data_IF_321720602191
#
_entry.id   IF_321720602191
#
_cell.length_a   1.000
_cell.length_b   1.000
_cell.length_c   1.000
_cell.angle_alpha   90.00
_cell.angle_beta   90.00
_cell.angle_gamma   90.00
#
_symmetry.space_group_name_H-M   'P 1'
#
loop_
_entity.id
_entity.type
_entity.pdbx_description
1 polymer ?
#
# COMPACT_ATOMS: atom_id res chain seq x y z
N UNK A 1 -31.00 7.02 -7.46
CA UNK A 1 -29.81 7.84 -6.65
C UNK A 1 -29.91 8.36 -5.00
N UNK A 2 -31.75 8.66 -4.51
CA UNK A 2 -31.46 8.56 -3.44
C UNK A 2 -31.48 7.51 -2.17
N UNK A 3 -31.72 6.52 -3.04
CA UNK A 3 -31.34 5.03 -1.95
C UNK A 3 -29.87 5.23 -1.87
N UNK A 4 -28.72 5.40 -3.09
CA UNK A 4 -27.44 5.19 -2.56
C UNK A 4 -27.16 6.04 -1.80
N UNK A 5 -27.43 7.50 -1.68
CA UNK A 5 -27.16 8.59 -1.11
C UNK A 5 -27.42 8.18 0.56
N UNK A 6 -28.55 7.48 0.73
CA UNK A 6 -28.95 6.97 2.10
C UNK A 6 -27.78 5.86 2.79
N UNK A 7 -27.83 5.31 2.07
CA UNK A 7 -26.86 4.07 1.92
C UNK A 7 -25.11 4.19 2.26
N UNK A 8 -24.66 5.65 1.61
CA UNK A 8 -23.11 6.36 1.75
C UNK A 8 -23.32 6.79 3.02
N UNK A 9 -24.24 8.05 3.29
CA UNK A 9 -24.65 8.23 4.77
C UNK A 9 -24.90 7.44 6.00
N UNK A 10 -25.29 6.21 5.17
CA UNK A 10 -25.70 5.30 6.42
C UNK A 10 -24.17 4.46 6.95
N UNK A 11 -23.72 4.12 5.51
CA UNK A 11 -22.32 3.26 5.88
C UNK A 11 -21.34 4.85 6.93
N UNK A 12 -21.60 5.88 6.93
CA UNK A 12 -20.68 6.58 6.93
C UNK A 12 -21.15 6.82 8.95
N UNK A 13 -21.99 7.14 8.84
CA UNK A 13 -22.51 6.85 10.27
C UNK A 13 -22.37 5.39 11.01
N UNK A 14 -22.24 4.11 10.36
CA UNK A 14 -21.77 3.17 10.93
C UNK A 14 -20.53 3.38 11.05
N UNK A 15 -19.44 3.79 10.38
CA UNK A 15 -18.33 4.04 10.61
C UNK A 15 -17.81 4.71 11.85
N UNK A 16 -18.23 6.06 11.47
CA UNK A 16 -18.68 7.41 13.14
C UNK A 16 -18.85 6.47 14.24
N UNK A 17 -19.68 5.40 14.40
CA UNK A 17 -19.89 4.76 15.77
C UNK A 17 -18.62 3.39 15.39
N UNK A 18 -17.61 3.56 15.12
CA UNK A 18 -16.34 2.20 14.99
C UNK A 18 -16.91 1.11 14.46
N UNK A 19 -17.76 1.06 13.63
CA UNK A 19 -18.77 -0.57 12.86
C UNK A 19 -17.59 -0.80 11.93
N UNK A 20 -16.87 -1.94 11.97
CA UNK A 20 -15.79 -2.04 11.09
C UNK A 20 -16.23 -2.04 10.01
N UNK A 21 -15.50 -1.73 9.08
CA UNK A 21 -15.61 -1.23 7.31
C UNK A 21 -16.62 -2.37 6.56
N UNK A 22 -16.08 -3.31 6.90
CA UNK A 22 -16.87 -4.74 5.92
C UNK A 22 -18.05 -4.48 6.28
N UNK A 23 -18.42 -4.66 7.51
CA UNK A 23 -19.78 -5.26 7.95
C UNK A 23 -20.61 -3.53 7.99
N UNK A 24 -20.42 -2.21 7.86
CA UNK A 24 -20.89 -1.12 7.36
C UNK A 24 -21.34 -1.08 6.05
N UNK A 25 -20.40 -2.03 4.99
CA UNK A 25 -20.37 -2.06 3.75
C UNK A 25 -21.82 -2.86 3.30
N UNK A 26 -21.55 -3.84 4.09
CA UNK A 26 -22.38 -5.09 4.08
C UNK A 26 -23.69 -4.40 3.95
N UNK A 27 -23.96 -3.96 6.00
CA UNK A 27 -25.36 -3.73 5.98
C UNK A 27 -25.76 -2.52 5.42
N UNK A 28 -25.22 -1.16 4.69
CA UNK A 28 -25.64 -0.23 4.30
C UNK A 28 -25.81 -0.40 2.59
N UNK A 29 -24.96 -1.72 1.87
CA UNK A 29 -25.35 -1.99 0.80
C UNK A 29 -26.48 -3.13 0.82
N UNK A 30 -26.94 -4.05 1.70
CA UNK A 30 -27.87 -4.75 2.17
C UNK A 30 -29.24 -3.93 1.93
N UNK A 31 -29.32 -2.91 3.05
CA UNK A 31 -30.62 -2.09 3.28
C UNK A 31 -30.41 -1.14 2.25
N UNK A 32 -29.63 -0.62 1.77
CA UNK A 32 -30.36 -0.25 0.36
C UNK A 32 -30.64 -0.62 -1.11
N UNK A 33 -29.94 -1.87 -1.18
CA UNK A 33 -30.67 -2.91 -1.75
C UNK A 33 -32.02 -3.55 -1.46
N UNK A 34 -32.61 -3.44 -0.20
CA UNK A 34 -33.98 -4.01 0.63
C UNK A 34 -34.67 -2.76 0.31
N UNK A 35 -34.67 -1.52 0.16
CA UNK A 35 -35.48 -0.56 0.42
C UNK A 35 -34.92 0.09 -0.77
N UNK A 36 -34.42 -0.27 -2.01
CA UNK A 36 -34.99 0.28 -3.65
C UNK A 36 -35.28 -0.42 -3.93
N UNK A 37 -35.25 -1.98 -4.16
CA UNK A 37 -35.56 -2.99 -5.07
C UNK A 37 -35.98 -3.98 -4.29
N UNK A 38 -36.07 -4.42 -2.82
CA UNK A 38 -36.88 -4.99 -2.12
C UNK A 38 -36.62 -6.03 -1.35
N UNK A 39 -37.35 -6.45 -0.18
CA UNK A 39 -35.71 -7.47 0.79
C UNK A 39 -35.76 -9.15 0.08
N UNK A 40 -36.23 -9.59 -0.82
CA UNK A 40 -36.22 -10.68 -0.78
C UNK A 40 -35.09 -10.71 -2.33
N UNK A 41 -34.54 -9.21 -2.62
CA UNK A 41 -33.84 -9.26 -3.77
C UNK A 41 -32.15 -8.95 -3.00
N UNK A 42 -32.37 -8.66 -1.78
CA UNK A 42 -31.48 -8.23 -0.68
C UNK A 42 -30.67 -9.47 -0.59
N UNK A 43 -31.78 -10.60 0.03
CA UNK A 43 -31.19 -11.95 0.31
C UNK A 43 -31.21 -12.81 -0.93
N UNK A 44 -31.36 -12.48 -1.89
CA UNK A 44 -30.84 -13.25 -2.61
C UNK A 44 -29.13 -12.85 -2.90
N UNK A 45 -28.70 -11.82 -2.58
CA UNK A 45 -27.38 -11.41 -2.63
C UNK A 45 -27.11 -11.88 -1.70
N UNK A 46 -27.35 -11.55 -0.36
CA UNK A 46 -26.39 -12.57 0.81
C UNK A 46 -26.79 -13.69 0.94
N UNK A 47 -27.42 -14.06 0.36
CA UNK A 47 -27.55 -15.74 -0.18
C UNK A 47 -26.07 -16.76 -0.87
N UNK A 48 -25.86 -15.46 -2.17
CA UNK A 48 -25.00 -15.85 -3.22
C UNK A 48 -23.48 -15.06 -3.08
N UNK A 49 -23.61 -13.84 -3.18
CA UNK A 49 -22.27 -13.03 -3.24
C UNK A 49 -21.65 -13.59 -1.61
N UNK A 50 -21.48 -13.66 -0.47
CA UNK A 50 -20.25 -14.04 0.22
C UNK A 50 -19.71 -15.19 -0.66
N UNK A 51 -19.79 -16.36 -0.76
CA UNK A 51 -19.62 -17.48 -1.21
C UNK A 51 -18.78 -17.65 -3.01
N UNK A 52 -20.00 -17.07 -3.71
CA UNK A 52 -19.03 -16.77 -4.75
C UNK A 52 -17.82 -15.66 -4.96
N UNK A 53 -17.97 -14.73 -4.06
CA UNK A 53 -16.64 -13.50 -4.32
C UNK A 53 -15.39 -14.00 -3.62
N UNK A 54 -15.97 -14.74 -2.21
CA UNK A 54 -14.68 -14.97 -1.58
C UNK A 54 -13.78 -16.51 -2.17
N UNK A 55 -14.95 -17.43 -2.91
CA UNK A 55 -14.43 -18.84 -3.14
C UNK A 55 -13.63 -18.39 -4.87
N UNK A 56 -12.80 -16.93 -4.69
CA UNK A 56 -11.89 -17.19 -5.81
C UNK A 56 -10.50 -17.58 -5.81
N UNK A 57 -9.60 -18.38 -6.96
CA UNK A 57 -8.71 -18.84 -6.66
C UNK A 57 -7.68 -17.22 -6.55
N UNK A 58 -7.40 -16.23 -7.00
CA UNK A 58 -7.03 -15.21 -7.35
C UNK A 58 -6.92 -14.87 -5.59
N UNK A 59 -7.84 -14.99 -4.64
CA UNK A 59 -8.09 -14.38 -3.30
C UNK A 59 -6.84 -15.03 -3.01
N UNK A 60 -6.95 -16.55 -2.84
CA UNK A 60 -5.54 -16.58 -1.83
C UNK A 60 -4.43 -16.71 -2.03
N UNK A 61 -3.65 -15.44 -3.19
CA UNK A 61 -2.61 -14.70 -2.95
C UNK A 61 -2.69 -13.88 -2.06
N UNK A 62 -3.62 -13.43 -1.18
CA UNK A 62 -3.86 -11.98 0.06
C UNK A 62 -3.36 -12.90 0.83
N UNK A 63 -3.77 -14.07 1.49
CA UNK A 63 -3.22 -14.69 2.59
C UNK A 63 -2.12 -15.25 2.84
N UNK A 64 -1.27 -15.75 1.58
CA UNK A 64 0.22 -16.06 1.06
C UNK A 64 1.00 -15.26 1.34
N UNK A 65 0.59 -14.01 0.60
CA UNK A 65 1.94 -12.80 0.47
C UNK A 65 1.49 -12.12 2.03
N UNK A 66 0.20 -11.98 2.30
CA UNK A 66 0.52 -11.57 4.15
C UNK A 66 1.37 -12.69 5.02
N UNK A 67 1.14 -14.00 4.75
CA UNK A 67 2.05 -14.69 5.48
C UNK A 67 3.42 -15.05 5.30
N UNK A 68 3.59 -14.41 3.96
CA UNK A 68 5.54 -14.33 3.65
C UNK A 68 6.14 -12.63 3.78
N UNK A 69 5.09 -11.81 3.99
CA UNK A 69 5.51 -10.72 5.15
C UNK A 69 5.62 -10.36 6.32
N UNK A 70 4.23 -11.38 7.29
CA UNK A 70 4.57 -11.48 8.51
C UNK A 70 5.62 -12.73 8.90
N UNK A 71 6.11 -13.63 8.16
CA UNK A 71 6.71 -14.85 8.39
C UNK A 71 8.63 -13.65 7.99
N UNK A 72 8.72 -12.52 6.91
CA UNK A 72 9.94 -11.83 7.16
C UNK A 72 9.85 -10.93 7.72
N UNK A 73 9.01 -10.40 8.97
CA UNK A 73 9.07 -10.07 9.84
C UNK A 73 9.50 -10.49 11.06
N UNK A 74 8.74 -11.82 11.51
CA UNK A 74 9.62 -12.54 12.20
C UNK A 74 10.81 -13.35 11.94
N UNK A 75 11.31 -12.69 11.04
CA UNK A 75 12.56 -14.32 10.73
C UNK A 75 13.74 -13.36 10.44
N UNK A 76 14.03 -12.06 11.30
CA UNK A 76 15.20 -11.34 11.45
C UNK A 76 15.55 -11.01 9.58
N UNK A 77 14.56 -10.80 8.72
CA UNK A 77 15.07 -9.96 7.90
C UNK A 77 15.50 -8.67 7.49
N UNK A 78 14.89 -7.93 8.20
CA UNK A 78 15.12 -6.63 8.44
C UNK A 78 16.54 -6.20 8.81
N UNK A 79 16.91 -6.45 9.94
CA UNK A 79 18.19 -6.28 10.23
C UNK A 79 19.72 -6.70 9.37
N UNK A 80 19.35 -7.58 7.87
CA UNK A 80 19.81 -7.80 7.12
C UNK A 80 19.70 -6.80 5.99
N UNK A 81 18.45 -6.41 5.61
CA UNK A 81 18.61 -5.63 4.59
C UNK A 81 18.93 -4.35 5.08
N UNK A 82 18.70 -3.99 6.18
CA UNK A 82 19.30 -2.63 7.33
C UNK A 82 20.52 -2.50 7.01
N UNK A 83 21.28 -3.84 7.66
CA UNK A 83 23.11 -3.59 7.12
C UNK A 83 23.37 -3.56 6.10
N UNK A 84 22.64 -4.50 4.74
CA UNK A 84 23.24 -4.19 3.37
C UNK A 84 22.95 -2.39 3.04
N UNK A 85 21.79 -1.84 3.50
CA UNK A 85 21.90 -0.36 3.09
C UNK A 85 22.55 0.57 3.92
N UNK A 86 22.68 -0.09 4.87
CA UNK A 86 23.38 0.95 5.60
C UNK A 86 25.01 1.25 5.29
N UNK A 87 25.47 -0.11 5.08
CA UNK A 87 27.09 -0.44 4.35
C UNK A 87 27.16 0.00 3.48
N UNK A 88 26.33 1.11 2.28
CA UNK A 88 26.33 1.26 0.93
C UNK A 88 25.79 2.71 1.29
N UNK A 89 25.02 3.03 1.74
CA UNK A 89 25.10 4.59 1.97
C UNK A 89 24.80 5.37 3.41
N UNK A 90 25.30 4.66 4.45
CA UNK A 90 25.78 4.76 5.54
C UNK A 90 26.56 6.03 5.64
N UNK A 91 27.95 6.22 4.77
CA UNK A 91 29.00 7.05 5.06
C UNK A 91 28.01 8.81 4.35
N UNK A 92 26.98 9.08 4.39
CA UNK A 92 26.57 9.83 3.53
C UNK A 92 25.86 10.78 4.51
N UNK A 93 26.03 12.19 4.77
CA UNK A 93 24.82 12.71 5.65
C UNK A 93 23.24 12.60 5.34
N UNK A 94 22.32 12.57 6.10
CA UNK A 94 21.46 11.59 6.19
C UNK A 94 21.32 9.89 6.20
N UNK A 95 22.32 9.34 5.89
CA UNK A 95 23.28 7.91 5.31
C UNK A 95 21.89 7.46 6.11
N UNK A 96 21.61 7.54 7.37
CA UNK A 96 20.52 6.20 8.17
C UNK A 96 18.91 6.56 7.81
N UNK A 97 18.72 7.78 7.46
CA UNK A 97 17.35 8.05 6.83
C UNK A 97 17.41 7.31 5.32
N UNK A 98 18.94 7.50 4.36
CA UNK A 98 18.69 6.62 2.90
C UNK A 98 18.35 5.40 3.59
N UNK A 99 18.97 4.88 4.22
CA UNK A 99 18.68 3.56 4.98
C UNK A 99 17.74 2.77 5.19
N UNK A 100 17.01 3.56 5.74
CA UNK A 100 15.38 3.49 6.16
C UNK A 100 14.66 3.52 4.78
N UNK A 101 14.93 4.18 3.78
CA UNK A 101 13.93 4.09 2.36
C UNK A 101 14.68 2.73 1.70
N UNK A 102 15.83 2.93 1.55
CA UNK A 102 16.70 1.69 0.76
C UNK A 102 16.32 0.27 1.61
N UNK A 103 16.23 0.01 2.49
CA UNK A 103 15.89 -1.49 3.07
C UNK A 103 14.35 -1.72 3.39
N UNK A 104 13.68 -0.44 3.56
CA UNK A 104 12.02 -0.31 3.49
C UNK A 104 11.35 -0.40 1.98
N UNK A 105 12.08 -0.20 1.21
CA UNK A 105 11.75 -0.01 -0.52
C UNK A 105 12.05 -1.73 -0.68
N UNK A 106 13.01 -2.44 -0.28
CA UNK A 106 13.20 -3.95 -0.34
C UNK A 106 12.10 -4.62 0.46
N UNK A 107 12.07 -4.12 1.78
CA UNK A 107 11.12 -4.90 2.56
C UNK A 107 9.75 -4.80 2.54
N UNK A 108 9.42 -4.00 1.73
CA UNK A 108 8.10 -3.47 0.88
C UNK A 108 7.47 -4.45 0.36
N UNK A 109 8.16 -4.89 -0.65
CA UNK A 109 8.73 -6.33 -1.43
C UNK A 109 8.50 -8.04 -1.15
N UNK A 110 7.92 -7.54 0.58
CA UNK A 110 8.29 -8.94 1.05
C UNK A 110 6.92 -8.71 1.94
N UNK A 111 6.71 -7.38 2.67
CA UNK A 111 5.75 -7.22 3.84
C UNK A 111 4.28 -6.70 3.23
N UNK A 112 4.14 -6.53 1.96
CA UNK A 112 2.81 -5.42 1.65
C UNK A 112 2.12 -4.66 2.20
N UNK A 113 2.38 -4.35 3.62
CA UNK A 113 1.51 -3.48 4.65
C UNK A 113 2.40 -2.40 5.05
N UNK A 114 2.24 -1.12 4.93
CA UNK A 114 2.38 0.57 5.26
C UNK A 114 2.75 0.31 6.48
N UNK A 115 1.44 0.41 7.55
CA UNK A 115 1.70 0.73 8.90
C UNK A 115 2.51 -0.30 10.10
N UNK A 116 2.17 -1.76 9.67
CA UNK A 116 3.02 -2.70 9.48
C UNK A 116 5.02 -2.28 9.37
N UNK A 117 4.98 -2.22 8.21
CA UNK A 117 6.22 -2.00 7.71
C UNK A 117 6.94 -0.46 8.67
N UNK A 118 5.78 0.87 8.88
CA UNK A 118 6.19 1.45 9.72
C UNK A 118 6.74 1.23 10.81
N UNK A 119 5.56 0.14 11.69
CA UNK A 119 6.13 0.04 13.22
C UNK A 119 7.12 -0.70 13.33
N UNK A 120 8.08 -1.48 12.61
CA UNK A 120 8.98 -2.57 12.54
C UNK A 120 10.08 -1.66 12.12
N UNK A 121 10.22 -0.69 11.15
CA UNK A 121 11.10 -0.19 10.94
C UNK A 121 11.60 1.17 12.35
N UNK A 122 10.11 1.51 12.67
CA UNK A 122 10.35 2.94 14.25
C UNK A 122 11.06 1.80 15.15
N UNK A 123 10.22 0.71 15.55
CA UNK A 123 11.49 0.42 16.78
C UNK A 123 12.91 -0.25 16.35
N UNK A 124 13.46 -0.08 15.41
CA UNK A 124 14.72 -0.53 15.12
C UNK A 124 15.42 0.73 14.95
N UNK A 125 14.85 1.35 13.71
CA UNK A 125 15.42 2.94 13.69
C UNK A 125 15.54 3.83 14.93
N UNK A 126 14.01 4.01 15.83
CA UNK A 126 14.67 4.80 16.57
C UNK A 126 15.85 5.07 17.89
N UNK A 127 16.06 3.40 17.87
CA UNK A 127 16.66 3.12 18.98
C UNK A 127 18.26 3.89 18.25
N UNK A 128 18.43 3.62 16.87
CA UNK A 128 20.02 3.27 16.80
C UNK A 128 20.42 5.08 16.03
N UNK A 129 18.78 5.84 15.47
CA UNK A 129 18.90 7.48 15.64
C UNK A 129 19.56 8.37 16.98
N UNK A 130 18.80 7.54 17.78
CA UNK A 130 19.42 8.38 19.28
C UNK A 130 21.02 7.55 19.67
N UNK A 131 21.36 6.80 19.02
CA UNK A 131 22.86 6.43 18.93
C UNK A 131 23.71 7.14 18.37
N UNK A 132 23.44 7.57 17.14
CA UNK A 132 24.09 8.45 15.84
C UNK A 132 23.74 9.84 16.00
N UNK A 133 22.96 10.66 17.19
CA UNK A 133 22.79 11.60 17.27
C UNK A 133 21.79 12.49 16.16
N UNK A 134 20.73 11.19 15.63
CA UNK A 134 19.98 11.51 14.56
C UNK A 134 18.99 12.61 15.37
N UNK A 135 18.37 13.62 14.82
CA UNK A 135 16.98 14.24 15.36
C UNK A 135 15.97 12.78 15.27
N UNK A 136 15.34 12.97 15.94
CA UNK A 136 14.06 12.00 16.57
C UNK A 136 12.75 12.52 15.00
N UNK A 137 12.72 13.41 14.92
CA UNK A 137 11.24 14.39 13.94
C UNK A 137 11.75 14.05 12.46
N UNK A 138 13.19 13.80 12.09
CA UNK A 138 13.52 13.60 11.15
C UNK A 138 13.43 12.25 10.64
N UNK A 139 13.63 11.05 11.57
CA UNK A 139 13.79 9.95 11.55
C UNK A 139 12.32 9.25 11.99
N UNK A 140 11.67 9.71 12.11
CA UNK A 140 10.00 9.57 12.38
C UNK A 140 9.42 9.60 10.71
N UNK A 141 9.63 11.11 10.58
CA UNK A 141 9.07 11.39 9.20
C UNK A 141 9.47 10.57 8.21
N UNK A 142 11.21 10.19 8.29
CA UNK A 142 11.66 9.31 7.07
C UNK A 142 11.01 7.85 7.20
N UNK A 143 10.64 7.05 8.39
CA UNK A 143 10.35 6.16 8.90
C UNK A 143 8.91 5.93 8.48
N UNK A 144 8.03 7.11 8.78
CA UNK A 144 6.61 7.38 8.02
C UNK A 144 6.31 6.98 6.50
N UNK A 145 7.67 8.47 5.92
CA UNK A 145 7.54 8.22 4.75
C UNK A 145 7.63 6.56 3.90
N UNK A 146 8.60 6.35 4.52
CA UNK A 146 9.39 4.93 3.87
C UNK A 146 8.05 3.85 3.74
N UNK A 147 7.36 3.50 5.35
CA UNK A 147 6.73 3.00 5.25
C UNK A 147 5.39 2.51 4.15
N UNK A 148 5.30 3.66 3.19
CA UNK A 148 3.97 4.39 2.46
C UNK A 148 4.62 3.30 1.54
N UNK A 149 5.65 3.07 0.87
CA UNK A 149 6.18 2.37 -0.06
C UNK A 149 5.68 0.71 -0.13
N UNK A 150 5.69 0.32 0.92
CA UNK A 150 4.87 -0.87 1.03
C UNK A 150 3.85 -1.49 0.44
N UNK A 151 2.96 0.05 -0.20
CA UNK A 151 1.67 0.00 -0.68
C UNK A 151 1.75 -0.29 -2.35
N UNK A 152 3.06 1.05 -2.68
CA UNK A 152 3.25 0.76 -4.42
C UNK A 152 4.11 -0.23 -4.51
N UNK A 153 5.06 -0.83 -3.79
CA UNK A 153 6.17 -2.00 -4.66
C UNK A 153 5.75 -3.14 -4.54
N UNK A 154 5.61 -3.92 -5.73
CA UNK A 154 4.83 -5.62 -5.46
C UNK A 154 5.57 -6.30 -4.85
N UNK A 155 5.09 -7.16 -4.12
CA UNK A 155 3.71 -7.70 -4.27
C UNK A 155 3.33 -6.67 -3.25
N UNK A 156 1.59 -6.12 -3.83
CA UNK A 156 1.09 -5.63 -2.99
C UNK A 156 -0.47 -5.84 -2.45
N UNK A 157 -0.74 -6.02 -1.62
CA UNK A 157 -1.95 -6.53 -1.14
C UNK A 157 -3.53 -5.43 -1.56
N UNK A 158 -2.96 -3.91 -1.51
CA UNK A 158 -3.86 -3.11 -2.18
C UNK A 158 -4.23 -3.51 -3.78
N UNK A 159 -2.61 -3.72 -4.61
CA UNK A 159 -3.16 -3.81 -5.73
C UNK A 159 -3.54 -5.30 -5.69
N UNK A 160 -3.58 -6.26 -4.85
CA UNK A 160 -4.19 -7.37 -5.39
C UNK A 160 -6.09 -7.12 -5.08
N UNK A 161 -5.91 -6.45 -4.24
CA UNK A 161 -7.55 -6.40 -3.73
C UNK A 161 -8.12 -5.51 -4.98
N UNK A 162 -7.23 -4.19 -5.89
CA UNK A 162 -7.89 -3.62 -6.86
C UNK A 162 -7.77 -4.67 -7.73
N UNK A 163 -6.95 -5.32 -8.52
CA UNK A 163 -7.32 -6.39 -9.83
C UNK A 163 -8.51 -7.24 -9.41
N UNK A 164 -9.03 -8.19 -8.09
CA UNK A 164 -9.99 -8.16 -7.67
C UNK A 164 -11.05 -7.52 -8.20
N UNK A 165 -10.79 -6.55 -7.30
CA UNK A 165 -12.46 -5.68 -7.48
C UNK A 165 -12.98 -5.43 -8.65
N UNK A 166 -11.91 -4.66 -9.90
CA UNK A 166 -11.79 -4.45 -10.99
C UNK A 166 -11.81 -4.92 -11.94
N UNK A 167 -11.86 -6.69 -11.28
CA UNK A 167 -10.87 -8.11 -12.71
C UNK A 167 -9.94 -7.41 -13.30
N UNK A 168 -8.95 -6.23 -12.92
CA UNK A 168 -7.90 -6.30 -13.25
C UNK A 168 -6.65 -7.25 -13.15
N UNK A 169 -5.84 -7.13 -14.19
CA UNK A 169 -4.83 -8.92 -14.31
C UNK A 169 -3.95 -8.27 -12.96
N UNK A 170 -3.59 -8.75 -11.68
CA UNK A 170 -2.42 -8.74 -10.66
C UNK A 170 -0.93 -8.51 -10.88
N UNK A 171 -0.92 -9.61 -12.33
CA UNK A 171 0.25 -9.35 -12.79
C UNK A 171 0.32 -7.82 -13.17
N UNK A 172 -0.26 -7.40 -14.44
CA UNK A 172 -0.21 -6.09 -14.60
C UNK A 172 0.09 -4.92 -13.67
N UNK A 173 -0.77 -4.75 -12.33
CA UNK A 173 -0.84 -3.97 -11.32
C UNK A 173 0.70 -4.02 -10.88
N UNK A 174 1.02 -5.41 -10.77
CA UNK A 174 2.45 -5.17 -9.80
C UNK A 174 3.03 -5.33 -10.78
N UNK A 175 3.30 -5.31 -12.19
CA UNK A 175 4.47 -4.21 -13.38
C UNK A 175 3.94 -3.02 -13.32
N UNK A 176 3.00 -2.16 -13.29
CA UNK A 176 2.74 -1.35 -13.12
C UNK A 176 3.26 -0.28 -11.99
N UNK A 177 3.16 -1.04 -10.75
CA UNK A 177 3.98 -0.60 -9.33
C UNK A 177 5.17 -0.07 -9.31
N UNK A 178 6.56 -1.03 -10.28
CA UNK A 178 7.62 -1.37 -9.79
C UNK A 178 8.35 0.37 -10.38
N UNK A 179 8.23 0.75 -11.48
CA UNK A 179 8.43 2.08 -11.89
C UNK A 179 8.34 2.86 -10.98
N UNK A 180 6.93 3.72 -10.61
CA UNK A 180 6.91 4.43 -9.73
C UNK A 180 6.83 3.86 -8.36
N UNK A 181 7.21 3.02 -8.03
CA UNK A 181 7.31 2.80 -6.37
C UNK A 181 8.91 2.83 -6.34
N UNK A 182 9.73 2.33 -7.40
CA UNK A 182 11.30 3.27 -7.27
C UNK A 182 11.67 4.29 -7.62
N UNK A 183 10.63 5.08 -8.73
CA UNK A 183 10.44 6.60 -8.43
C UNK A 183 10.34 7.35 -7.12
N UNK A 184 9.61 6.79 -6.43
CA UNK A 184 8.67 7.21 -5.08
C UNK A 184 10.21 7.11 -3.83
N UNK A 185 10.81 5.46 -4.21
CA UNK A 185 12.08 5.41 -3.04
C UNK A 185 13.12 6.15 -3.49
N UNK A 186 13.51 6.81 -5.02
CA UNK A 186 14.07 7.86 -5.24
C UNK A 186 13.95 8.96 -4.64
N UNK A 187 13.13 9.45 -5.07
CA UNK A 187 12.54 11.20 -4.44
C UNK A 187 12.30 11.05 -3.11
N UNK A 188 12.43 9.92 -1.90
CA UNK A 188 12.23 9.90 -1.13
C UNK A 188 13.93 10.01 -0.26
N UNK A 189 14.64 9.30 -0.87
CA UNK A 189 16.22 9.74 -0.91
C UNK A 189 16.66 10.80 -1.08
N UNK A 190 16.36 11.48 -2.50
CA UNK A 190 16.80 12.77 -2.40
C UNK A 190 15.96 13.76 -1.63
N UNK A 191 14.87 13.43 -1.14
CA UNK A 191 14.24 14.32 0.10
C UNK A 191 15.39 14.39 1.21
N UNK A 192 15.48 13.30 1.57
CA UNK A 192 16.35 13.31 2.55
C UNK A 192 17.92 13.03 2.56
N UNK A 193 18.13 13.29 1.82
CA UNK A 193 19.66 14.09 1.13
C UNK A 193 20.15 15.93 1.38
N UNK A 194 18.69 15.91 0.96
CA UNK A 194 18.03 17.64 0.66
C UNK A 194 18.33 18.25 2.23
N UNK A 195 17.41 17.15 3.06
CA UNK A 195 17.32 17.68 4.40
C UNK A 195 18.45 17.90 5.08
N UNK A 196 19.49 16.43 4.83
CA UNK A 196 21.00 16.50 5.76
C UNK A 196 21.50 17.56 5.02
N UNK A 197 21.65 17.87 3.99
CA UNK A 197 22.85 19.28 3.94
C UNK A 197 22.00 20.56 4.30
N UNK A 198 21.00 20.27 4.10
CA UNK A 198 20.48 21.85 5.21
C UNK A 198 20.36 21.77 6.68
N UNK A 199 20.34 21.10 7.11
CA UNK A 199 20.34 20.52 8.58
C UNK A 199 21.13 19.50 8.74
N UNK A 200 23.00 19.75 8.50
CA UNK A 200 23.38 18.59 8.93
C UNK A 200 24.10 18.14 10.26
N UNK A 201 23.58 18.83 11.46
CA UNK A 201 23.53 18.45 12.61
C UNK A 201 22.48 17.50 13.20
N UNK A 202 21.29 17.76 12.48
CA UNK A 202 19.93 16.58 12.57
C UNK A 202 20.34 15.55 12.18
N UNK A 203 21.28 15.47 11.02
CA UNK A 203 21.24 13.79 10.24
C UNK A 203 23.04 14.15 10.40
N UNK A 204 23.41 13.50 10.99
CA UNK A 204 25.16 13.32 10.64
C UNK A 204 25.42 12.42 9.85
N UNK A 205 26.69 12.22 9.23
CA UNK A 205 26.94 10.44 8.70
C UNK A 205 27.80 9.90 9.54
N UNK A 206 26.99 8.49 9.34
CA UNK A 206 27.49 7.55 9.54
C UNK A 206 29.15 6.66 9.42
N UNK A 207 29.29 5.96 9.52
CA UNK A 207 30.38 5.23 9.23
C UNK A 207 31.13 4.69 7.72
N UNK A 208 32.07 5.03 7.79
CA UNK A 208 32.67 4.49 6.16
C UNK A 208 32.94 3.13 6.24
N UNK A 209 32.64 2.14 5.24
CA UNK A 209 32.61 0.51 5.39
C UNK A 209 33.78 0.61 3.70
N UNK A 210 34.47 -0.52 3.94
CA UNK A 210 35.57 -0.77 2.96
C UNK A 210 34.82 -1.46 1.65
N UNK A 211 35.46 -1.60 0.49
CA UNK A 211 34.26 -2.32 -0.64
C UNK A 211 34.00 -3.94 0.02
N UNK A 212 35.07 -4.79 0.06
CA UNK A 212 35.19 -5.83 0.84
C UNK A 212 33.61 -6.12 1.81
N UNK A 213 33.56 -4.84 2.81
CA UNK A 213 32.48 -4.90 3.95
C UNK A 213 30.64 -4.42 2.97
N UNK A 214 30.86 -4.25 2.22
CA UNK A 214 29.79 -3.93 0.91
C UNK A 214 29.51 -4.77 0.15
N UNK A 215 30.25 -5.62 0.07
CA UNK A 215 30.07 -6.92 -1.31
C UNK A 215 30.05 -8.16 0.20
N UNK A 216 30.05 -7.80 1.08
CA UNK A 216 29.80 -8.87 2.11
C UNK A 216 28.36 -8.92 2.47
N UNK A 217 28.12 -7.78 2.76
CA UNK A 217 26.60 -7.50 3.44
C UNK A 217 25.33 -7.69 2.03
N UNK A 218 25.90 -7.68 0.96
CA UNK A 218 25.19 -8.26 -0.32
C UNK A 218 24.73 -9.69 -0.18
N UNK A 219 25.80 -10.27 -0.17
CA UNK A 219 26.28 -11.55 -0.27
C UNK A 219 24.97 -12.24 0.73
N UNK A 220 25.35 -11.50 2.33
CA UNK A 220 24.44 -11.75 2.96
C UNK A 220 22.72 -11.37 3.14
N UNK A 221 22.52 -10.33 1.98
CA UNK A 221 21.21 -10.08 1.86
C UNK A 221 20.60 -10.79 0.49
N UNK A 222 21.42 -10.92 -0.25
CA UNK A 222 21.01 -12.28 -1.59
C UNK A 222 19.93 -12.92 -1.00
N UNK A 223 19.95 -13.97 -0.34
CA UNK A 223 18.73 -14.73 -0.10
C UNK A 223 17.37 -14.07 -0.15
N UNK A 224 17.57 -13.04 0.26
CA UNK A 224 15.89 -12.49 0.67
C UNK A 224 15.87 -11.84 -0.54
N UNK A 225 16.82 -10.83 -1.07
CA UNK A 225 16.70 -10.29 -2.66
C UNK A 225 16.17 -11.15 -3.62
N UNK A 226 16.84 -12.62 -3.67
CA UNK A 226 16.26 -13.49 -4.86
C UNK A 226 15.08 -14.17 -4.16
N UNK A 227 14.71 -13.78 -3.17
CA UNK A 227 13.12 -14.68 -2.93
C UNK A 227 12.55 -13.65 -3.53
N UNK A 228 12.40 -12.18 -3.90
CA UNK A 228 11.70 -11.12 -4.18
C UNK A 228 11.65 -11.25 -5.76
N UNK A 229 13.07 -11.26 -6.41
CA UNK A 229 13.51 -11.97 -7.61
C UNK A 229 12.50 -12.99 -8.32
N UNK A 230 12.50 -13.82 -7.53
CA UNK A 230 11.99 -15.71 -8.10
C UNK A 230 10.52 -15.26 -8.11
N UNK A 231 10.05 -14.27 -6.87
CA UNK A 231 8.59 -14.00 -7.24
C UNK A 231 8.09 -12.79 -8.21
N UNK A 232 8.76 -12.21 -8.35
CA UNK A 232 8.46 -11.28 -9.26
C UNK A 232 8.82 -11.13 -10.69
N UNK A 233 10.12 -11.98 -10.79
CA UNK A 233 10.57 -12.98 -12.10
C UNK A 233 9.49 -13.92 -12.64
N UNK A 234 9.25 -14.45 -12.10
CA UNK A 234 8.49 -15.70 -12.11
C UNK A 234 7.14 -15.37 -12.41
N UNK A 235 6.50 -14.23 -12.09
CA UNK A 235 5.21 -13.53 -12.25
C UNK A 235 5.39 -13.00 -14.08
N UNK A 236 6.60 -12.14 -13.85
CA UNK A 236 6.50 -11.41 -15.07
C UNK A 236 7.19 -12.00 -16.35
N UNK A 237 7.80 -13.35 -16.02
CA UNK A 237 8.35 -14.21 -17.26
C UNK A 237 6.88 -15.25 -17.89
N UNK A 238 5.77 -15.08 -16.71
CA UNK A 238 4.86 -16.27 -16.66
C UNK A 238 4.91 -17.65 -16.26
N UNK A 239 5.77 -17.65 -15.67
CA UNK A 239 5.95 -19.12 -15.00
C UNK A 239 5.10 -19.16 -14.06
N UNK A 240 4.68 -18.24 -12.97
CA UNK A 240 4.03 -18.40 -12.28
C UNK A 240 2.54 -17.44 -12.19
N UNK A 241 1.13 -18.07 -11.55
CA UNK A 241 0.22 -17.09 -11.41
C UNK A 241 0.96 -15.98 -10.43
N UNK A 242 0.08 -15.27 -10.01
CA UNK A 242 0.50 -14.44 -8.81
C UNK A 242 -0.17 -15.37 -7.71
N UNK A 243 -0.53 -16.11 -7.42
CA UNK A 243 -0.79 -17.14 -6.21
C UNK A 243 -0.01 -17.99 -6.08
N UNK A 244 0.30 -18.84 -7.39
CA UNK A 244 1.55 -19.40 -7.39
C UNK A 244 2.68 -19.06 -6.72
N UNK A 245 3.12 -17.76 -7.17
CA UNK A 245 4.44 -16.62 -6.42
C UNK A 245 4.53 -16.54 -4.83
N UNK A 246 3.22 -16.31 -4.65
CA UNK A 246 3.11 -16.00 -3.10
C UNK A 246 3.34 -17.27 -2.63
N UNK A 247 2.70 -18.61 -3.06
CA UNK A 247 3.61 -19.76 -2.75
C UNK A 247 4.82 -20.02 -2.45
N UNK A 248 5.25 -19.54 -3.46
CA UNK A 248 6.68 -19.77 -3.31
C UNK A 248 7.64 -19.05 -2.88
N UNK A 249 6.87 -17.90 -2.29
CA UNK A 249 7.68 -16.52 -1.54
C UNK A 249 7.38 -16.92 -0.01
N UNK A 250 6.17 -17.60 0.30
CA UNK A 250 6.04 -18.42 1.31
C UNK A 250 7.40 -19.03 1.67
N UNK A 251 7.72 -20.19 0.98
CA UNK A 251 8.44 -21.12 1.05
C UNK A 251 9.88 -20.38 1.07
N UNK A 252 10.51 -19.99 0.29
CA UNK A 252 11.40 -18.74 0.45
C UNK A 252 11.97 -18.34 1.30
N UNK A 253 10.93 -17.36 1.55
CA UNK A 253 10.95 -16.37 2.83
C UNK A 253 10.90 -17.38 4.21
N UNK A 254 10.22 -18.43 4.28
CA UNK A 254 10.64 -19.44 5.18
C UNK A 254 12.08 -19.79 5.82
N UNK A 255 12.79 -20.30 4.26
CA UNK A 255 13.46 -20.94 4.11
C UNK A 255 14.95 -19.71 4.60
N UNK A 256 14.88 -19.19 4.06
CA UNK A 256 15.73 -17.84 4.54
C UNK A 256 15.47 -17.25 6.15
N UNK A 257 14.47 -16.98 6.50
CA UNK A 257 14.67 -16.77 8.23
C UNK A 257 14.51 -17.62 8.85
N UNK A 258 14.77 -19.24 8.80
CA UNK A 258 15.28 -20.51 9.23
C UNK A 258 16.52 -20.26 9.34
N UNK A 259 17.59 -19.99 8.14
CA UNK A 259 18.71 -19.98 7.73
C UNK A 259 19.25 -18.88 8.80
N UNK A 260 18.75 -17.86 8.83
CA UNK A 260 19.13 -17.00 9.70
C UNK A 260 19.01 -16.55 10.96
N UNK A 261 18.67 -18.07 11.71
CA UNK A 261 18.08 -18.58 12.95
C UNK A 261 17.04 -17.38 13.29
N UNK A 262 16.34 -16.79 12.17
CA UNK A 262 15.43 -15.82 13.11
C UNK A 262 14.35 -16.07 13.28
N UNK A 263 13.82 -17.21 12.90
CA UNK A 263 12.29 -17.78 12.89
C UNK A 263 12.33 -19.17 13.62
N UNK A 264 11.55 -18.96 14.72
CA UNK A 264 11.03 -19.97 15.84
C UNK A 264 9.90 -20.32 15.58
N UNK A 265 9.58 -21.79 15.66
CA UNK A 265 8.14 -22.50 15.82
C UNK A 265 7.07 -21.11 16.03
N UNK A 266 6.88 -20.85 17.34
CA UNK A 266 6.35 -19.53 17.92
C UNK A 266 6.04 -18.15 17.14
N UNK A 267 7.50 -17.48 16.38
CA UNK A 267 7.59 -16.78 15.04
C UNK A 267 6.59 -17.41 14.44
N UNK A 268 6.77 -18.37 13.62
CA UNK A 268 6.16 -19.36 12.70
C UNK A 268 4.24 -18.97 13.01
N UNK A 269 3.75 -19.64 14.09
CA UNK A 269 2.41 -19.36 14.69
C UNK A 269 1.76 -17.85 14.78
N UNK A 270 2.86 -17.01 15.45
CA UNK A 270 2.45 -15.48 15.08
C UNK A 270 2.29 -15.03 14.14
N UNK A 271 3.18 -15.00 12.52
CA UNK A 271 2.98 -14.65 11.47
C UNK A 271 2.09 -15.88 10.91
N UNK A 272 1.50 -16.78 11.13
CA UNK A 272 -0.08 -17.35 10.63
C UNK A 272 -1.06 -16.67 11.19
N UNK A 273 -1.18 -16.60 12.71
CA UNK A 273 -2.08 -15.40 13.00
C UNK A 273 -2.59 -14.08 12.72
N UNK A 274 -1.13 -13.08 12.94
CA UNK A 274 -1.39 -12.09 11.92
C UNK A 274 -2.32 -12.12 10.49
N UNK A 275 -1.54 -13.37 9.66
CA UNK A 275 -2.55 -13.21 8.31
C UNK A 275 -3.43 -13.49 7.99
N UNK A 276 -3.73 -14.42 8.94
CA UNK A 276 -5.53 -15.18 9.19
C UNK A 276 -6.02 -13.77 9.35
N UNK A 277 -6.26 -13.43 10.57
CA UNK A 277 -6.30 -11.83 11.02
C UNK A 277 -6.70 -11.03 9.72
N UNK A 278 -5.58 -10.40 9.40
CA UNK A 278 -5.60 -9.63 8.06
C UNK A 278 -6.50 -10.03 7.35
N UNK A 279 -6.41 -11.62 6.35
CA UNK A 279 -7.05 -12.13 5.61
C UNK A 279 -8.44 -12.27 5.88
N UNK A 280 -8.88 -12.18 6.83
CA UNK A 280 -10.58 -12.88 7.46
C UNK A 280 -10.67 -10.83 7.08
N UNK A 281 -10.02 -9.60 7.96
CA UNK A 281 -11.36 -8.75 7.76
C UNK A 281 -11.19 -7.99 6.38
N UNK A 282 -9.86 -8.59 5.40
CA UNK A 282 -9.75 -7.96 3.66
C UNK A 282 -11.33 -8.88 3.17
N UNK A 283 -11.39 -10.26 3.42
CA UNK A 283 -12.31 -11.12 2.87
C UNK A 283 -14.29 -10.94 3.22
N UNK A 284 -14.31 -10.01 4.37
CA UNK A 284 -15.36 -9.50 4.79
C UNK A 284 -15.23 -7.67 4.46
N UNK A 285 -14.62 -6.75 4.29
CA UNK A 285 -14.39 -5.67 3.44
C UNK A 285 -15.00 -6.53 1.64
N UNK A 286 -14.22 -7.34 0.85
CA UNK A 286 -14.79 -7.71 -0.44
C UNK A 286 -15.91 -8.73 -0.49
N UNK A 287 -16.92 -8.90 0.56
CA UNK A 287 -18.43 -9.18 0.62
C UNK A 287 -18.95 -7.87 0.69
N UNK A 288 -18.54 -7.15 1.53
CA UNK A 288 -19.46 -6.09 2.03
C UNK A 288 -19.16 -4.99 0.75
N UNK A 289 -17.90 -4.77 0.25
CA UNK A 289 -17.46 -4.24 -1.17
C UNK A 289 -18.31 -4.88 -2.53
N UNK A 290 -18.39 -5.71 -2.54
CA UNK A 290 -19.14 -6.34 -3.95
C UNK A 290 -20.75 -6.16 -3.86
N UNK A 291 -21.09 -6.19 -2.24
CA UNK A 291 -22.90 -6.21 -2.60
C UNK A 291 -23.08 -5.15 -2.38
N UNK A 292 -22.01 -3.86 -1.88
CA UNK A 292 -22.88 -2.10 -2.19
C UNK A 292 -22.03 -1.68 -3.64
N UNK A 293 -21.19 -2.14 -4.30
CA UNK A 293 -21.03 -2.36 -5.97
C UNK A 293 -22.22 -2.43 -6.33
N UNK A 294 -22.50 -3.43 -6.35
CA UNK A 294 -24.57 -3.71 -6.82
C UNK A 294 -25.03 -3.18 -6.44
N UNK A 295 -25.58 -2.69 -4.98
CA UNK A 295 -26.22 -1.63 -5.23
C UNK A 295 -25.86 -0.64 -6.39
N UNK A 296 -24.82 0.37 -6.19
CA UNK A 296 -24.45 1.44 -6.85
C UNK A 296 -24.87 0.95 -8.63
N UNK A 297 -24.33 -0.64 -9.10
CA UNK A 297 -24.24 -0.34 -10.45
C UNK A 297 -25.59 -0.64 -10.44
N UNK A 298 -26.59 -1.52 -10.12
CA UNK A 298 -27.84 -1.46 -10.23
C UNK A 298 -29.20 -0.28 -10.28
N UNK A 299 -28.04 0.94 -9.36
CA UNK A 299 -28.98 2.64 -9.72
C UNK A 299 -28.02 2.94 -10.87
N UNK A 300 -27.21 2.36 -11.24
CA UNK A 300 -26.32 2.82 -13.10
C UNK A 300 -25.63 4.21 -12.35
N UNK A 301 -25.53 4.14 -11.05
CA UNK A 301 -25.27 5.86 -10.34
C UNK A 301 -23.58 6.12 -11.60
N UNK A 302 -22.59 5.47 -12.27
CA UNK A 302 -21.57 5.83 -13.07
C UNK A 302 -21.99 6.51 -14.34
N UNK A 303 -23.60 5.74 -14.81
CA UNK A 303 -23.48 6.15 -16.55
C UNK A 303 -24.18 7.81 -15.79
N UNK A 304 -24.99 8.06 -15.29
CA UNK A 304 -25.21 9.34 -14.54
C UNK A 304 -24.56 10.55 -14.39
N UNK A 305 -23.73 10.15 -13.75
CA UNK A 305 -22.05 11.00 -13.98
C UNK A 305 -21.75 11.28 -15.06
N UNK A 306 -21.24 10.53 -15.70
CA UNK A 306 -20.94 10.38 -17.01
C UNK A 306 -21.77 11.41 -17.99
N UNK A 307 -22.99 10.80 -18.00
CA UNK A 307 -24.25 11.60 -18.87
C UNK A 307 -24.13 13.22 -18.38
N UNK A 308 -23.88 13.54 -17.35
CA UNK A 308 -24.54 14.55 -16.70
C UNK A 308 -22.71 15.26 -16.94
N UNK A 309 -21.37 14.95 -16.89
CA UNK A 309 -20.40 15.35 -17.30
C UNK A 309 -20.40 15.54 -18.87
N UNK A 310 -20.43 14.72 -19.84
CA UNK A 310 -20.78 14.71 -21.50
C UNK A 310 -21.50 16.07 -21.52
N UNK A 311 -22.82 16.63 -20.73
CA UNK A 311 -23.59 17.69 -21.20
C UNK A 311 -22.64 18.94 -20.87
N UNK A 312 -21.66 18.90 -19.59
CA UNK A 312 -21.17 20.09 -19.45
C UNK A 312 -19.41 20.26 -19.98
N UNK A 313 -19.04 19.32 -21.28
CA UNK A 313 -18.07 20.04 -22.03
C UNK A 313 -16.75 19.71 -20.88
N UNK A 314 -16.54 19.43 -19.74
CA UNK A 314 -15.64 19.59 -18.82
C UNK A 314 -14.56 18.66 -19.77
N UNK A 315 -13.51 18.85 -19.04
CA UNK A 315 -11.95 18.21 -20.12
C UNK A 315 -11.82 16.71 -19.01
N UNK A 316 -11.57 15.63 -19.71
CA UNK A 316 -11.41 14.16 -18.79
C UNK A 316 -10.35 14.65 -17.61
N UNK A 317 -9.21 15.45 -18.08
CA UNK A 317 -8.39 15.63 -17.14
C UNK A 317 -8.73 16.36 -15.35
N UNK A 318 -9.30 17.33 -16.11
CA UNK A 318 -10.20 18.30 -14.56
C UNK A 318 -11.17 17.16 -13.78
N UNK A 319 -11.77 16.26 -14.08
CA UNK A 319 -12.74 15.32 -13.89
C UNK A 319 -11.46 14.22 -12.65
N UNK A 320 -10.41 14.09 -13.46
CA UNK A 320 -8.92 13.47 -13.11
C UNK A 320 -8.39 14.05 -11.52
N UNK A 321 -8.39 15.31 -11.89
CA UNK A 321 -7.67 16.16 -11.03
C UNK A 321 -9.00 16.29 -9.82
N UNK A 322 -10.46 16.41 -10.14
CA UNK A 322 -11.52 16.68 -8.99
C UNK A 322 -11.43 15.12 -8.25
N UNK A 323 -11.40 14.25 -8.91
CA UNK A 323 -11.12 12.66 -8.45
C UNK A 323 -9.62 12.55 -6.99
N UNK A 324 -8.93 12.90 -7.69
CA UNK A 324 -7.48 12.93 -7.12
C UNK A 324 -7.49 14.13 -5.59
N UNK A 325 -8.53 15.16 -5.99
CA UNK A 325 -8.59 16.06 -4.60
C UNK A 325 -9.57 15.14 -3.69
N UNK A 326 -10.44 14.81 -4.33
CA UNK A 326 -11.68 13.83 -3.21
C UNK A 326 -10.97 12.80 -2.82
N UNK A 327 -9.79 12.25 -3.22
CA UNK A 327 -8.94 10.75 -2.31
C UNK A 327 -7.84 11.67 -1.49
N UNK A 328 -7.36 12.40 -2.18
CA UNK A 328 -6.20 13.16 -0.74
C UNK A 328 -7.16 13.87 0.70
N UNK A 329 -8.48 14.19 0.55
CA UNK A 329 -9.51 14.32 1.19
C UNK A 329 -10.03 12.78 2.27
N UNK A 330 -10.17 12.29 1.41
CA UNK A 330 -10.66 10.64 2.00
C UNK A 330 -9.57 10.06 2.55
N UNK A 331 -8.61 10.12 1.94
CA UNK A 331 -6.88 9.44 2.81
C UNK A 331 -6.64 10.18 3.64
N UNK A 332 -6.91 11.44 4.23
CA UNK A 332 -6.43 11.17 5.47
C UNK A 332 -7.22 11.13 6.51
N UNK A 333 -8.30 10.05 6.53
CA UNK A 333 -9.44 10.03 6.94
C UNK A 333 -9.52 7.97 7.15
N UNK A 334 -9.50 7.60 5.97
CA UNK A 334 -9.17 6.29 5.62
C UNK A 334 -8.11 5.75 5.34
N UNK A 335 -7.83 4.45 5.85
CA UNK A 335 -6.91 3.54 5.21
C UNK A 335 -7.52 3.51 4.39
N UNK A 336 -5.89 2.44 3.03
CA UNK A 336 -6.46 2.45 1.90
C UNK A 336 -6.79 1.53 1.08
N UNK A 337 -7.46 0.58 1.66
CA UNK A 337 -8.39 -0.94 1.41
C UNK A 337 -9.40 -0.33 1.74
N UNK A 338 -9.70 0.45 3.12
CA UNK A 338 -11.01 1.60 3.00
C UNK A 338 -11.49 2.04 2.36
N UNK A 339 -10.82 3.28 1.62
CA UNK A 339 -10.97 4.19 0.73
C UNK A 339 -11.07 3.58 -0.56
N UNK A 340 -10.14 2.55 -0.97
CA UNK A 340 -10.04 1.72 -2.23
C UNK A 340 -12.19 0.98 -2.38
N UNK A 341 -12.42 0.18 -1.53
CA UNK A 341 -13.23 -0.31 -1.73
C UNK A 341 -14.97 0.42 -1.76
N UNK A 342 -14.96 2.03 -0.79
CA UNK A 342 -15.61 2.48 -0.43
C UNK A 342 -16.08 3.19 -2.12
N UNK A 343 -14.77 3.66 -2.56
CA UNK A 343 -14.96 4.72 -3.70
C UNK A 343 -14.83 3.94 -5.16
N UNK A 344 -13.90 2.68 -5.23
CA UNK A 344 -14.17 2.07 -6.47
C UNK A 344 -15.27 1.76 -7.44
N UNK A 345 -16.23 1.24 -6.73
CA UNK A 345 -17.63 1.15 -7.23
C UNK A 345 -18.20 2.30 -8.30
N UNK A 346 -17.53 3.43 -8.09
CA UNK A 346 -17.91 4.84 -8.59
C UNK A 346 -16.77 5.13 -9.11
N UNK A 347 -16.11 5.38 -9.03
CA UNK A 347 -15.08 6.30 -9.48
C UNK A 347 -13.96 5.07 -10.52
N UNK A 348 -13.60 3.91 -10.35
CA UNK A 348 -13.71 2.94 -11.56
C UNK A 348 -14.48 2.71 -12.84
N UNK A 349 -15.29 2.87 -12.75
CA UNK A 349 -16.00 2.65 -14.03
C UNK A 349 -16.28 4.40 -14.66
N UNK A 350 -16.11 5.54 -13.78
CA UNK A 350 -15.91 6.73 -14.34
C UNK A 350 -14.35 7.00 -15.01
N UNK A 351 -13.64 6.63 -14.67
CA UNK A 351 -11.94 6.58 -15.30
C UNK A 351 -12.22 5.86 -16.69
N UNK A 352 -12.63 4.60 -16.29
CA UNK A 352 -12.59 3.55 -17.78
C UNK A 352 -13.39 4.41 -19.10
N UNK A 353 -14.78 4.89 -18.15
CA UNK A 353 -15.86 5.97 -19.35
C UNK A 353 -14.52 7.11 -19.88
N UNK A 354 -13.92 7.84 -19.71
CA UNK A 354 -13.04 8.48 -19.99
C UNK A 354 -11.57 8.07 -20.71
N UNK A 355 -11.85 6.81 -20.78
CA UNK A 355 -10.67 6.10 -21.86
C UNK A 355 -9.67 6.14 -21.20
N UNK A 356 -9.12 6.20 -19.41
CA UNK A 356 -8.03 5.88 -19.19
C UNK A 356 -7.84 4.55 -18.49
N UNK A 357 -6.26 3.76 -18.59
CA UNK A 357 -6.07 2.78 -17.99
C UNK A 357 -6.25 2.24 -17.13
N UNK A 358 -7.00 1.08 -16.32
CA UNK A 358 -6.86 0.37 -14.90
C UNK A 358 -5.59 0.55 -14.55
N UNK A 359 -4.30 0.23 -14.91
CA UNK A 359 -2.72 -0.31 -14.20
C UNK A 359 -3.09 1.30 -14.17
N UNK A 360 -2.95 2.43 -14.97
CA UNK A 360 -2.84 4.10 -14.82
C UNK A 360 -3.42 4.06 -13.54
N UNK A 361 -4.78 4.06 -13.37
CA UNK A 361 -5.39 4.35 -12.07
C UNK A 361 -5.13 3.73 -10.66
N UNK A 362 -4.98 2.44 -11.11
CA UNK A 362 -4.87 1.79 -9.77
C UNK A 362 -3.47 2.37 -9.03
N UNK A 363 -1.97 2.77 -9.87
CA UNK A 363 -0.55 3.36 -9.48
C UNK A 363 -1.49 4.94 -9.01
N UNK A 364 -2.34 5.36 -9.66
CA UNK A 364 -2.74 6.73 -9.18
C UNK A 364 -3.85 6.78 -7.64
N UNK A 365 -4.41 5.67 -7.78
CA UNK A 365 -4.91 5.66 -6.26
C UNK A 365 -4.40 5.24 -5.28
N UNK A 366 -3.24 4.35 -5.48
CA UNK A 366 -1.88 3.99 -4.28
C UNK A 366 -1.50 5.00 -4.33
N UNK A 367 -0.61 5.96 -5.42
CA UNK A 367 -0.12 6.90 -4.80
C UNK A 367 -0.64 8.06 -3.95
N UNK A 368 -2.25 8.47 -4.16
CA UNK A 368 -2.46 9.28 -3.17
C UNK A 368 -3.01 8.47 -2.31
N UNK A 369 -3.54 7.32 -1.68
CA UNK A 369 -3.59 6.84 -0.80
C UNK A 369 -2.32 6.29 0.34
N UNK A 370 -0.89 6.38 -0.46
CA UNK A 370 0.55 6.64 0.06
C UNK A 370 0.33 8.01 0.95
N UNK A 371 -0.10 9.01 0.76
CA UNK A 371 0.35 10.48 0.61
C UNK A 371 -1.00 10.62 2.22
N UNK A 372 -2.06 9.57 2.13
CA UNK A 372 -3.29 9.76 3.15
C UNK A 372 -1.92 9.13 4.39
N UNK A 373 -1.73 8.33 4.21
CA UNK A 373 -0.96 7.58 5.36
C UNK A 373 -0.13 8.50 5.91
N UNK A 374 0.48 9.15 5.88
CA UNK A 374 1.44 10.37 6.43
C UNK A 374 0.63 12.12 6.75
N UNK A 375 -0.28 12.17 6.39
CA UNK A 375 -1.10 13.58 6.09
C UNK A 375 -2.30 13.86 6.78
N UNK A 376 -2.46 14.85 8.00
CA UNK A 376 -3.15 14.51 9.12
C UNK A 376 -4.56 15.01 8.65
N UNK A 377 -5.49 15.06 9.40
CA UNK A 377 -5.53 14.66 10.57
C UNK A 377 -5.14 13.04 10.92
N UNK A 378 -5.30 11.63 10.46
CA UNK A 378 -5.10 10.07 10.75
C UNK A 378 -4.00 9.93 10.56
N UNK A 379 -2.87 10.68 9.42
CA UNK A 379 -1.93 9.71 8.82
C UNK A 379 -1.19 8.67 9.69
N UNK A 380 -1.74 7.55 9.28
CA UNK A 380 -1.51 5.97 10.43
C UNK A 380 0.00 5.87 10.48
N UNK A 381 0.58 5.88 9.38
CA UNK A 381 1.65 5.46 9.71
C UNK A 381 2.39 6.44 11.04
N UNK A 382 2.74 7.98 11.30
CA UNK A 382 2.90 9.11 12.26
C UNK A 382 2.33 8.62 13.23
N UNK A 383 0.75 8.28 13.12
CA UNK A 383 0.69 7.83 14.16
C UNK A 383 1.14 6.73 15.46
N UNK A 384 1.36 5.54 14.05
CA UNK A 384 1.96 4.65 14.51
C UNK A 384 3.68 4.47 15.04
N UNK A 385 4.49 5.41 14.91
CA UNK A 385 5.40 5.84 15.21
C UNK A 385 5.75 7.16 16.14
N UNK A 386 4.56 7.43 16.63
CA UNK A 386 4.88 8.64 17.81
C UNK A 386 3.86 8.13 19.07
N UNK A 387 3.40 6.89 18.62
CA UNK A 387 3.46 5.76 19.56
C UNK A 387 4.25 5.38 20.36
N UNK A 388 5.38 4.74 19.56
CA UNK A 388 6.36 4.42 20.02
C UNK A 388 7.82 5.03 20.20
N UNK A 389 7.82 6.68 20.23
CA UNK A 389 8.93 7.63 20.55
C UNK A 389 7.57 8.75 21.30
N UNK A 390 8.75 9.78 21.50
CA UNK A 390 8.72 10.54 22.68
C UNK A 390 8.76 12.21 21.41
N UNK A 391 8.61 11.98 20.28
CA UNK A 391 8.09 13.07 19.33
C UNK A 391 6.94 13.35 19.27
N UNK A 392 5.70 14.26 19.47
CA UNK A 392 4.77 14.63 19.57
C UNK A 392 4.36 14.46 18.07
N UNK A 393 2.82 14.25 17.71
CA UNK A 393 2.16 13.96 16.69
C UNK A 393 1.97 14.95 15.62
N UNK A 394 2.12 16.29 15.93
CA UNK A 394 2.36 17.31 15.71
C UNK A 394 3.44 18.15 14.80
N UNK A 395 4.79 17.87 15.44
CA UNK A 395 6.28 18.17 15.35
C UNK A 395 5.95 16.76 14.01
N UNK A 396 5.94 15.72 14.22
CA UNK A 396 6.39 14.89 13.48
C UNK A 396 4.99 14.86 12.03
N UNK A 397 4.16 15.73 12.19
CA UNK A 397 3.59 15.99 10.92
C UNK A 397 4.40 17.29 10.03
N UNK A 398 4.92 18.20 10.94
CA UNK A 398 5.52 18.76 10.41
C UNK A 398 7.01 18.28 9.48
N UNK A 399 7.48 17.69 10.15
CA UNK A 399 8.92 16.89 10.16
C UNK A 399 8.24 16.18 8.22
N UNK A 400 7.69 15.76 8.18
CA UNK A 400 7.08 14.51 7.04
C UNK A 400 6.38 15.96 5.56
N UNK A 401 6.41 17.18 5.69
CA UNK A 401 6.50 18.52 4.92
C UNK A 401 7.17 18.06 3.71
N UNK A 402 8.59 17.65 3.73
CA UNK A 402 9.21 17.64 2.60
C UNK A 402 9.14 16.27 1.54
N UNK A 403 8.49 15.10 2.30
CA UNK A 403 8.12 13.90 1.65
C UNK A 403 6.40 13.99 0.93
N UNK A 404 5.49 15.02 1.82
CA UNK A 404 4.17 15.65 1.34
C UNK A 404 4.66 16.10 -0.42
N UNK A 405 5.72 16.87 -0.61
CA UNK A 405 6.29 17.82 -1.10
C UNK A 405 6.65 16.52 -2.57
N UNK A 406 7.65 15.48 -2.08
CA UNK A 406 8.17 14.75 -2.92
C UNK A 406 6.58 13.70 -3.59
N UNK A 407 5.88 13.28 -2.19
CA UNK A 407 4.72 12.81 -3.11
C UNK A 407 3.90 13.56 -3.94
N UNK A 408 3.96 14.66 -4.13
CA UNK A 408 3.04 15.88 -4.73
C UNK A 408 3.38 15.81 -6.63
N UNK A 409 4.91 16.13 -6.30
CA UNK A 409 5.61 15.51 -7.49
C UNK A 409 5.81 14.55 -8.01
N UNK A 410 5.53 13.16 -7.61
CA UNK A 410 5.47 11.92 -8.07
C UNK A 410 3.86 12.01 -8.58
N UNK A 411 3.03 12.59 -8.13
CA UNK A 411 1.26 12.28 -8.25
C UNK A 411 1.49 13.44 -9.03
N UNK A 412 2.12 14.32 -9.59
CA UNK A 412 1.95 15.52 -10.45
C UNK A 412 2.50 14.65 -11.57
N UNK A 413 3.62 14.03 -11.46
CA UNK A 413 4.45 13.25 -12.53
C UNK A 413 3.57 11.87 -13.98
N UNK A 414 3.02 11.72 -12.41
CA UNK A 414 1.72 10.22 -12.39
C UNK A 414 0.18 10.85 -13.52
N UNK A 415 0.12 12.01 -13.01
CA UNK A 415 -1.34 12.84 -14.04
C UNK A 415 -0.16 13.23 -14.90
N UNK A 416 0.75 13.56 -15.57
CA UNK A 416 1.11 14.44 -16.48
C UNK A 416 1.16 13.28 -17.84
N UNK A 417 2.43 12.14 -17.35
CA UNK A 417 2.85 10.55 -17.74
C UNK A 417 2.36 9.71 -17.28
N UNK A 418 1.10 9.15 -17.84
CA UNK A 418 0.55 7.76 -17.85
C UNK A 418 1.38 6.53 -18.31
N UNK A 419 2.30 6.74 -19.46
CA UNK A 419 3.51 5.71 -19.62
C UNK A 419 4.47 5.51 -18.19
N UNK A 420 4.59 6.63 -16.74
CA UNK A 420 5.11 6.39 -16.28
C UNK A 420 4.90 4.53 -15.02
N UNK A 421 3.37 4.15 -15.30
CA UNK A 421 3.16 3.34 -14.64
C UNK A 421 2.06 1.99 -15.94
N UNK A 422 2.44 2.25 -16.93
CA UNK A 422 1.65 1.71 -18.20
C UNK A 422 2.71 1.03 -18.85
N UNK A 423 4.17 2.28 -18.83
CA UNK A 423 5.39 1.37 -19.83
C UNK A 423 5.97 0.07 -19.63
N UNK A 424 6.31 -0.26 -18.13
CA UNK A 424 6.69 -1.42 -17.65
C UNK A 424 5.64 -2.91 -18.15
N UNK A 425 4.50 -2.40 -17.63
CA UNK A 425 3.24 -3.58 -18.43
C UNK A 425 3.38 -3.84 -19.38
N UNK A 426 3.64 -2.94 -20.22
CA UNK A 426 3.14 -2.87 -22.12
C UNK A 426 4.45 -3.45 -22.72
N UNK A 427 5.93 -3.40 -22.07
CA UNK A 427 7.16 -4.10 -22.42
C UNK A 427 7.28 -5.16 -22.04
N UNK A 428 6.49 -6.30 -21.12
CA UNK A 428 6.46 -7.27 -20.61
C UNK A 428 5.39 -7.64 -21.35
N UNK A 429 4.62 -6.91 -21.90
CA UNK A 429 3.20 -7.87 -22.34
C UNK A 429 2.05 -8.20 -21.41
N UNK A 430 2.30 -7.73 -20.51
CA UNK A 430 1.23 -8.50 -18.98
C UNK A 430 -0.19 -7.63 -18.78
#
# INVERSE_FOLDING_TARGET
MLTVIFSVIGLLALMAFGVPIGVALLIAGLAGIAAGFGPDVAMGYLQTSPFTNVASFTLIAIPLFLFMGNLGEQGAVWGRLFDFAYRWVGRFRGGLGMTAILAGTVFAAVSGSSAASAATLGKILVPEADKYGYDKRSIVATVAASGTLAIMIPPSITLIVFGVLTETSVARLFAAGVVPGLLGALAYIVTVFVMARRHPEAMPAGAAFGTRDKITSTWKASPILSVVAVVLGGIYLGWFTPTEAAAIGVVGITAVSVSLGGLRTRGGVKAAEEAVKATAMILLIVVGATIFSRLVAINRIPGQITSALEETAIPGLLIIIGLVLVYVLLGQFLEPLSMMVLTLPVAFPLVMSLGYESAWFAILFVQVAELGMITPPVGMNVYVLTSVTDVKVTEAFRACIPFYIANGVLLTILVAFPAVATWLPDLLGV
#
